data_IF_265254047176
#
_entry.id   IF_265254047176
#
_cell.length_a   1.000
_cell.length_b   1.000
_cell.length_c   1.000
_cell.angle_alpha   90.00
_cell.angle_beta   90.00
_cell.angle_gamma   90.00
#
_symmetry.space_group_name_H-M   'P 1'
#
loop_
_entity.id
_entity.type
_entity.pdbx_description
1 polymer ?
#
# COMPACT_ATOMS: atom_id res chain seq x y z
N UNK A 1 57.44 9.62 -0.01
CA UNK A 1 56.06 10.37 0.78
C UNK A 1 55.59 11.03 -0.59
N UNK A 2 54.41 10.33 -0.70
CA UNK A 2 53.10 10.49 -1.81
C UNK A 2 52.85 11.87 -1.60
N UNK A 3 53.27 13.14 -3.23
CA UNK A 3 52.71 14.19 -2.96
C UNK A 3 51.22 14.46 -2.86
N UNK A 4 50.64 15.25 -2.28
CA UNK A 4 49.02 15.38 -2.30
C UNK A 4 48.28 15.45 -4.05
N UNK A 5 49.17 16.45 -4.91
CA UNK A 5 48.85 15.99 -6.00
C UNK A 5 48.88 14.53 -6.64
N UNK A 6 49.14 13.81 -6.71
CA UNK A 6 49.12 12.20 -6.67
C UNK A 6 48.22 11.68 -5.93
N UNK A 7 48.10 11.56 -4.19
CA UNK A 7 46.79 10.75 -4.01
C UNK A 7 45.13 12.08 -4.55
N UNK A 8 45.78 13.28 -4.83
CA UNK A 8 43.83 13.53 -5.55
C UNK A 8 44.01 12.89 -6.95
N UNK A 9 45.03 12.76 -7.66
CA UNK A 9 44.71 12.21 -9.28
C UNK A 9 44.18 10.58 -8.98
N UNK A 10 44.85 10.07 -8.12
CA UNK A 10 44.23 8.81 -7.59
C UNK A 10 42.98 8.59 -6.95
N UNK A 11 42.60 10.06 -6.31
CA UNK A 11 41.28 9.42 -5.88
C UNK A 11 40.34 10.21 -7.10
N UNK A 12 40.38 10.64 -7.68
CA UNK A 12 39.82 12.10 -8.70
C UNK A 12 39.45 10.47 -9.67
N UNK A 13 40.41 10.07 -10.15
CA UNK A 13 40.57 8.24 -11.14
C UNK A 13 39.87 7.70 -11.06
N UNK A 14 39.67 6.92 -9.48
CA UNK A 14 39.10 5.92 -8.77
C UNK A 14 36.92 6.52 -9.06
N UNK A 15 36.86 7.68 -8.66
CA UNK A 15 35.76 8.47 -8.70
C UNK A 15 35.38 8.83 -10.19
N UNK A 16 35.90 9.03 -11.52
CA UNK A 16 35.72 8.62 -12.70
C UNK A 16 35.74 7.27 -13.23
N UNK A 17 36.09 6.37 -12.40
CA UNK A 17 36.17 4.78 -13.25
C UNK A 17 34.81 4.48 -12.78
N UNK A 18 34.62 4.89 -11.13
CA UNK A 18 33.03 4.28 -10.96
C UNK A 18 32.02 4.82 -11.32
N UNK A 19 32.40 6.60 -11.91
CA UNK A 19 31.51 6.76 -12.69
C UNK A 19 31.24 6.10 -13.86
N UNK A 20 32.11 5.70 -14.80
CA UNK A 20 31.76 5.36 -15.86
C UNK A 20 31.63 3.82 -15.61
N UNK A 21 31.31 3.00 -14.82
CA UNK A 21 31.25 1.79 -14.18
C UNK A 21 29.62 1.99 -13.91
N UNK A 22 29.15 2.76 -13.38
CA UNK A 22 27.69 3.28 -13.24
C UNK A 22 27.08 4.08 -14.39
N UNK A 23 27.79 4.47 -15.32
CA UNK A 23 27.18 4.77 -16.29
C UNK A 23 27.04 3.42 -17.34
N UNK A 24 28.40 2.77 -17.33
CA UNK A 24 28.24 1.24 -18.52
C UNK A 24 27.08 0.33 -17.68
N UNK A 25 26.75 0.03 -16.57
CA UNK A 25 25.73 -0.23 -15.96
C UNK A 25 24.26 0.11 -15.94
N UNK A 26 24.70 1.42 -16.18
CA UNK A 26 23.19 1.97 -16.55
C UNK A 26 23.11 1.94 -17.94
N UNK A 27 23.69 1.52 -18.85
CA UNK A 27 23.13 1.63 -20.57
C UNK A 27 23.34 0.37 -20.93
N UNK A 28 23.40 -0.63 -20.24
CA UNK A 28 23.44 -2.20 -20.81
C UNK A 28 21.33 -2.41 -20.13
N UNK A 29 20.74 -1.49 -20.54
CA UNK A 29 19.23 -1.62 -20.64
C UNK A 29 18.58 -1.50 -19.10
N UNK A 30 19.28 -1.38 -17.90
CA UNK A 30 18.70 -1.30 -16.81
C UNK A 30 17.78 0.11 -16.78
N UNK A 31 16.84 0.41 -17.66
CA UNK A 31 15.15 0.26 -17.38
C UNK A 31 14.74 -0.72 -16.21
N UNK A 32 15.63 -0.46 -15.20
CA UNK A 32 14.49 -1.20 -13.75
C UNK A 32 13.25 -0.13 -13.43
N UNK A 33 12.42 -0.03 -15.05
CA UNK A 33 11.08 0.07 -14.52
C UNK A 33 10.82 -1.21 -13.52
N UNK A 34 11.07 -1.29 -11.98
CA UNK A 34 10.18 -2.27 -11.82
C UNK A 34 9.07 -3.51 -12.34
N UNK A 35 9.46 -4.60 -12.77
CA UNK A 35 8.85 -5.34 -12.69
C UNK A 35 8.86 -5.94 -11.84
N UNK A 36 7.78 -6.19 -10.84
CA UNK A 36 7.17 -5.85 -9.59
C UNK A 36 6.90 -7.31 -9.30
N UNK A 37 7.83 -8.13 -9.32
CA UNK A 37 7.82 -10.14 -9.18
C UNK A 37 6.33 -10.15 -9.38
N UNK A 38 5.74 -10.16 -10.95
CA UNK A 38 4.87 -9.61 -10.86
C UNK A 38 3.31 -10.41 -11.06
N UNK A 39 3.68 -11.93 -11.21
CA UNK A 39 2.11 -12.92 -10.50
C UNK A 39 2.08 -12.36 -8.64
N UNK A 40 2.61 -12.90 -7.71
CA UNK A 40 1.73 -13.21 -6.49
C UNK A 40 1.68 -11.63 -5.82
N UNK A 41 2.12 -10.20 -6.40
CA UNK A 41 1.63 -9.51 -5.86
C UNK A 41 0.60 -8.98 -6.76
N UNK A 42 0.31 -9.40 -8.37
CA UNK A 42 -0.99 -9.46 -8.94
C UNK A 42 -2.12 -9.68 -8.22
N UNK A 43 -1.88 -10.89 -7.53
CA UNK A 43 -2.63 -11.34 -7.24
C UNK A 43 -3.38 -11.05 -6.09
N UNK A 44 -2.22 -10.39 -5.49
CA UNK A 44 -2.43 -10.33 -3.76
C UNK A 44 -3.24 -8.96 -3.95
N UNK A 45 -3.03 -7.74 -5.10
CA UNK A 45 -3.43 -6.50 -5.43
C UNK A 45 -4.87 -6.85 -5.62
N UNK A 46 -5.51 -8.03 -6.69
CA UNK A 46 -6.34 -8.40 -7.14
C UNK A 46 -7.60 -8.46 -6.01
N UNK A 47 -7.04 -9.94 -4.82
CA UNK A 47 -7.42 -9.94 -3.21
C UNK A 47 -8.00 -9.07 -2.88
N UNK A 48 -7.28 -8.00 -2.44
CA UNK A 48 -7.23 -6.38 -1.82
C UNK A 48 -8.23 -5.65 -1.98
N UNK A 49 -7.79 -6.05 -3.79
CA UNK A 49 -9.35 -4.96 -4.10
C UNK A 49 -10.94 -5.41 -3.90
N UNK A 50 -10.96 -6.95 -4.54
CA UNK A 50 -11.86 -7.41 -3.91
C UNK A 50 -12.22 -7.44 -2.40
N UNK A 51 -11.42 -7.38 -1.44
CA UNK A 51 -11.55 -6.83 -0.07
C UNK A 51 -11.65 -5.88 0.32
N UNK A 52 -11.36 -5.07 -0.21
CA UNK A 52 -12.19 -3.42 -0.01
C UNK A 52 -13.64 -3.17 -0.68
N UNK A 53 -13.81 -3.60 -1.83
CA UNK A 53 -15.07 -3.40 -2.47
C UNK A 53 -16.41 -4.46 -2.02
N UNK A 54 -16.45 -5.30 -1.79
CA UNK A 54 -16.56 -6.38 -0.69
C UNK A 54 -17.29 -5.85 0.77
N UNK A 55 -16.11 -5.07 1.62
CA UNK A 55 -15.98 -4.27 2.87
C UNK A 55 -17.16 -2.73 2.26
N UNK A 56 -16.65 -2.27 1.65
CA UNK A 56 -17.51 -1.37 1.32
C UNK A 56 -19.00 -1.85 1.03
N UNK A 57 -19.58 -2.15 0.14
CA UNK A 57 -20.63 -2.64 -0.27
C UNK A 57 -21.07 -3.14 0.87
N UNK A 58 -21.04 -4.01 2.14
CA UNK A 58 -21.68 -4.49 2.78
C UNK A 58 -21.43 -3.53 4.19
N UNK A 59 -20.74 -2.79 4.59
CA UNK A 59 -20.31 -1.14 4.97
C UNK A 59 -21.78 -0.56 4.97
N UNK A 60 -22.04 -0.05 3.21
CA UNK A 60 -23.22 0.87 3.18
C UNK A 60 -24.22 0.13 3.25
N UNK A 61 -24.27 -1.48 3.04
CA UNK A 61 -26.33 -1.86 3.34
C UNK A 61 -25.82 -1.92 4.81
N UNK A 62 -24.88 -2.12 5.64
CA UNK A 62 -25.03 -2.08 7.18
C UNK A 62 -25.82 -0.48 7.57
N UNK A 63 -25.08 0.41 7.34
CA UNK A 63 -25.50 1.73 7.46
C UNK A 63 -26.56 1.97 6.89
N UNK A 64 -27.06 1.64 6.07
CA UNK A 64 -28.43 1.91 5.19
C UNK A 64 -29.36 1.50 6.22
N UNK A 65 -29.56 -0.01 6.44
CA UNK A 65 -30.65 -0.76 6.85
C UNK A 65 -30.50 -0.65 8.29
N UNK A 66 -29.54 0.20 8.79
CA UNK A 66 -29.58 -0.09 10.76
C UNK A 66 -29.62 1.67 11.18
N UNK A 67 -29.10 2.27 10.08
CA UNK A 67 -29.63 3.48 10.99
C UNK A 67 -27.47 3.90 11.72
N UNK A 68 -27.79 5.49 12.09
CA UNK A 68 -26.60 5.88 12.94
C UNK A 68 -26.74 5.93 14.24
N UNK A 69 -27.22 5.18 14.78
CA UNK A 69 -28.00 5.35 16.49
C UNK A 69 -26.70 5.17 17.13
N UNK A 70 -26.04 4.12 17.25
CA UNK A 70 -24.76 3.66 18.07
C UNK A 70 -23.33 4.55 18.19
N UNK A 71 -22.66 4.42 18.79
CA UNK A 71 -21.64 4.65 18.61
C UNK A 71 -20.18 3.70 17.40
N UNK A 72 -20.90 2.61 17.27
CA UNK A 72 -20.25 1.71 16.68
C UNK A 72 -20.56 1.95 15.17
N UNK A 73 -21.38 2.43 15.40
CA UNK A 73 -21.88 2.86 13.82
C UNK A 73 -21.39 3.49 13.09
N UNK A 74 -21.33 4.51 13.48
CA UNK A 74 -20.31 6.33 13.39
C UNK A 74 -18.78 5.48 13.22
N UNK A 75 -18.42 4.59 14.17
CA UNK A 75 -17.12 3.92 13.80
C UNK A 75 -17.00 2.89 12.18
N UNK A 76 -17.76 2.34 11.85
CA UNK A 76 -18.20 2.10 10.72
C UNK A 76 -18.32 3.01 9.86
N UNK A 77 -19.05 4.07 9.62
CA UNK A 77 -18.96 5.23 8.99
C UNK A 77 -17.44 5.78 8.57
N UNK A 78 -16.92 5.77 9.76
CA UNK A 78 -15.72 6.43 9.57
C UNK A 78 -14.56 5.86 9.01
N UNK A 79 -14.72 3.99 9.31
CA UNK A 79 -13.53 3.06 8.60
C UNK A 79 -13.67 3.05 6.88
N UNK A 80 -15.55 3.26 6.64
CA UNK A 80 -16.03 3.25 4.81
C UNK A 80 -15.11 4.83 4.50
N UNK A 81 -15.59 5.71 4.98
CA UNK A 81 -14.41 7.05 4.68
C UNK A 81 -13.06 6.63 4.59
N UNK A 82 -12.31 6.17 5.51
CA UNK A 82 -11.43 5.83 5.21
C UNK A 82 -10.38 5.08 4.02
N UNK A 83 -11.35 3.74 3.85
CA UNK A 83 -11.06 3.06 2.87
C UNK A 83 -11.46 4.09 1.85
N UNK A 84 -12.59 4.99 1.81
CA UNK A 84 -12.87 5.78 0.42
C UNK A 84 -11.53 6.73 -0.08
N UNK A 85 -10.87 7.57 0.92
CA UNK A 85 -10.23 8.03 0.94
C UNK A 85 -8.44 7.36 0.32
N UNK A 86 -8.19 6.05 0.84
CA UNK A 86 -7.39 5.33 0.56
C UNK A 86 -7.40 4.67 -0.66
N UNK A 87 -8.53 4.56 -1.44
CA UNK A 87 -8.85 3.93 -2.43
C UNK A 87 -8.75 5.62 -3.60
N UNK A 88 -9.15 6.34 -3.44
CA UNK A 88 -9.09 7.67 -4.23
C UNK A 88 -7.68 8.45 -4.15
N UNK A 89 -6.81 8.11 -2.92
CA UNK A 89 -5.22 8.52 -3.41
C UNK A 89 -5.01 7.43 -4.32
N UNK A 90 -4.96 6.37 -4.11
CA UNK A 90 -4.53 5.34 -5.35
C UNK A 90 -4.79 5.44 -6.76
N UNK A 91 -6.11 6.21 -6.83
CA UNK A 91 -6.68 6.36 -8.37
C UNK A 91 -5.55 7.97 -8.62
N UNK A 92 -6.08 8.72 -7.83
CA UNK A 92 -5.22 10.22 -8.05
C UNK A 92 -3.74 9.47 -8.51
N UNK A 93 -3.06 8.95 -7.88
CA UNK A 93 -1.69 8.34 -7.61
C UNK A 93 -1.45 7.82 -9.14
N UNK A 94 -2.36 7.14 -9.45
CA UNK A 94 -2.22 6.35 -11.13
C UNK A 94 -2.54 7.24 -12.53
N UNK A 95 -2.95 8.53 -11.76
CA UNK A 95 -3.05 9.26 -12.66
C UNK A 95 -1.63 10.03 -12.93
N UNK A 96 -1.14 10.65 -11.92
CA UNK A 96 -0.13 11.36 -11.90
C UNK A 96 1.74 10.14 -12.24
N UNK A 97 2.13 10.10 -13.67
CA UNK A 97 2.72 8.97 -13.86
C UNK A 97 4.09 9.49 -13.51
N UNK A 98 4.48 10.36 -13.32
CA UNK A 98 5.45 11.34 -13.10
C UNK A 98 5.72 11.75 -11.55
N UNK A 99 7.49 11.67 -11.14
CA UNK A 99 7.93 11.85 -9.74
C UNK A 99 8.36 10.40 -8.80
N UNK A 100 9.09 9.80 -8.69
CA UNK A 100 9.41 8.91 -7.91
C UNK A 100 9.07 8.84 -6.37
N UNK A 101 9.80 10.04 -5.98
CA UNK A 101 9.64 10.44 -4.43
C UNK A 101 8.69 11.15 -3.97
N UNK A 102 7.78 12.14 -4.55
CA UNK A 102 6.41 12.15 -3.87
C UNK A 102 5.80 11.00 -4.05
N UNK A 103 5.44 10.12 -4.64
CA UNK A 103 4.83 9.07 -5.21
C UNK A 103 5.15 7.86 -4.20
N UNK A 104 6.25 7.71 -3.52
CA UNK A 104 6.36 7.14 -2.30
C UNK A 104 5.68 7.35 -1.15
N UNK A 105 5.92 7.92 -0.68
CA UNK A 105 5.08 8.74 0.66
C UNK A 105 3.63 8.78 0.24
N UNK A 106 3.23 8.82 -0.71
CA UNK A 106 1.75 9.31 -0.81
C UNK A 106 1.34 7.56 -1.60
N UNK A 107 2.13 6.76 -2.39
CA UNK A 107 2.12 4.95 -2.26
C UNK A 107 1.58 4.57 -0.65
N UNK A 108 2.17 4.89 0.18
CA UNK A 108 2.35 4.55 1.40
C UNK A 108 1.37 5.01 2.36
N UNK A 109 1.03 6.40 2.34
CA UNK A 109 0.00 6.69 2.82
C UNK A 109 -1.47 6.18 2.07
N UNK A 110 -2.01 5.93 0.85
CA UNK A 110 -2.97 5.18 0.05
C UNK A 110 -3.00 3.76 0.46
N UNK A 111 -1.72 2.78 0.18
CA UNK A 111 -2.20 1.48 0.62
C UNK A 111 -2.35 1.03 2.06
N UNK A 112 -1.34 1.88 3.04
CA UNK A 112 -1.56 1.78 4.56
C UNK A 112 -3.05 2.47 4.93
N UNK A 113 -3.49 3.40 4.33
CA UNK A 113 -4.79 3.92 4.59
C UNK A 113 -5.78 2.26 4.28
N UNK A 114 -6.05 2.00 3.31
CA UNK A 114 -6.98 0.99 2.70
C UNK A 114 -6.59 0.23 3.46
N UNK A 115 -5.02 -0.86 3.47
CA UNK A 115 -5.48 -1.91 4.67
C UNK A 115 -5.53 -2.34 6.28
N UNK A 116 -5.39 -0.37 6.96
CA UNK A 116 -5.41 -0.43 8.06
C UNK A 116 -6.72 -0.16 8.33
N UNK A 117 -7.40 0.54 7.32
CA UNK A 117 -8.80 0.95 7.82
C UNK A 117 -9.73 -0.37 7.43
N UNK A 118 -9.53 -1.34 6.56
CA UNK A 118 -9.91 -2.60 6.47
C UNK A 118 -9.70 -3.17 7.69
N UNK A 119 -8.77 -3.45 8.25
CA UNK A 119 -8.80 -4.36 9.83
C UNK A 119 -10.00 -3.24 10.69
N UNK A 120 -9.70 -2.50 10.82
CA UNK A 120 -10.34 -1.43 11.67
C UNK A 120 -11.92 -2.02 11.41
N UNK A 121 -12.26 -1.65 10.52
CA UNK A 121 -13.77 -2.15 9.90
C UNK A 121 -13.94 -3.44 9.72
N UNK A 122 -12.64 -4.62 9.69
CA UNK A 122 -13.26 -5.78 10.56
C UNK A 122 -13.38 -6.02 11.92
N UNK A 123 -12.83 -5.37 12.90
CA UNK A 123 -12.38 -5.38 14.03
C UNK A 123 -14.02 -4.59 14.79
N UNK A 124 -14.39 -3.26 14.07
CA UNK A 124 -15.68 -3.11 14.39
C UNK A 124 -16.59 -3.94 14.00
N UNK A 125 -17.07 -4.86 12.95
CA UNK A 125 -17.38 -5.51 12.54
C UNK A 125 -17.74 -6.55 13.80
N UNK A 126 -17.04 -7.52 14.47
CA UNK A 126 -16.69 -8.15 14.58
C UNK A 126 -17.37 -7.50 16.52
N UNK A 127 -16.98 -6.67 17.18
CA UNK A 127 -17.35 -5.94 18.02
C UNK A 127 -19.27 -6.07 18.15
N UNK A 128 -19.23 -5.19 16.59
CA UNK A 128 -20.91 -5.18 16.33
C UNK A 128 -21.30 -6.84 16.95
N UNK A 129 -21.22 -7.69 15.99
CA UNK A 129 -21.55 -9.03 16.34
C UNK A 129 -21.70 -8.98 17.58
N UNK A 130 -20.60 -8.99 18.34
CA UNK A 130 -20.13 -9.32 19.76
C UNK A 130 -21.05 -8.44 20.56
N UNK A 131 -21.82 -7.20 20.33
CA UNK A 131 -22.48 -6.53 21.21
C UNK A 131 -23.84 -6.56 20.96
N UNK A 132 -24.20 -7.01 19.62
CA UNK A 132 -25.61 -7.12 19.31
C UNK A 132 -25.94 -8.80 19.61
N UNK A 133 -27.34 -8.88 19.79
CA UNK A 133 -27.96 -10.15 19.97
C UNK A 133 -28.81 -10.93 18.13
N UNK A 134 -27.53 -10.21 17.61
CA UNK A 134 -28.14 -10.80 16.06
C UNK A 134 -27.49 -10.44 14.81
N UNK A 135 -26.42 -11.37 14.44
CA UNK A 135 -25.55 -11.55 13.00
C UNK A 135 -26.39 -11.12 11.78
N UNK A 136 -25.90 -9.88 11.69
CA UNK A 136 -26.53 -9.05 10.13
C UNK A 136 -25.38 -9.67 9.12
N UNK A 137 -26.36 -10.59 7.81
CA UNK A 137 -24.97 -10.72 7.00
C UNK A 137 -24.41 -9.58 6.73
N UNK A 138 -24.76 -8.52 6.56
CA UNK A 138 -23.57 -7.51 6.16
C UNK A 138 -22.71 -7.08 6.96
N UNK A 139 -22.81 -7.49 8.74
CA UNK A 139 -21.58 -7.83 8.74
C UNK A 139 -20.91 -8.40 9.03
N UNK A 140 -21.45 -9.98 8.63
CA UNK A 140 -19.95 -10.93 8.23
C UNK A 140 -19.69 -10.68 6.88
N UNK A 141 -20.19 -10.37 5.79
CA UNK A 141 -19.51 -9.58 4.62
C UNK A 141 -18.47 -8.65 4.95
N UNK A 142 -19.15 -7.33 5.65
CA UNK A 142 -17.86 -6.67 6.45
C UNK A 142 -16.63 -6.63 7.15
N UNK A 143 -17.00 -7.96 8.28
CA UNK A 143 -15.92 -8.61 8.75
C UNK A 143 -14.40 -9.02 7.52
N UNK A 144 -15.44 -10.37 6.68
CA UNK A 144 -14.98 -11.19 5.49
C UNK A 144 -13.81 -9.85 4.59
N UNK A 145 -14.36 -8.93 3.91
CA UNK A 145 -13.93 -7.97 2.92
C UNK A 145 -13.27 -7.40 2.99
N UNK A 146 -12.97 -6.90 5.08
CA UNK A 146 -12.15 -6.09 5.90
C UNK A 146 -11.11 -6.73 6.04
N UNK A 147 -11.05 -7.90 6.44
CA UNK A 147 -9.92 -9.28 6.47
C UNK A 147 -8.91 -9.89 5.11
N UNK A 148 -9.72 -9.67 4.38
CA UNK A 148 -9.37 -10.15 2.65
C UNK A 148 -8.55 -8.84 2.54
N UNK A 149 -8.93 -7.79 2.57
CA UNK A 149 -8.27 -6.60 2.46
C UNK A 149 -7.06 -6.30 2.94
N UNK A 150 -6.83 -6.70 4.61
CA UNK A 150 -5.98 -6.48 5.44
C UNK A 150 -4.95 -7.19 4.80
N UNK A 151 -5.07 -8.64 4.42
CA UNK A 151 -4.64 -10.09 4.79
C UNK A 151 -3.53 -10.12 3.45
N UNK A 152 -3.94 -9.15 2.60
CA UNK A 152 -3.36 -9.57 0.62
C UNK A 152 -2.79 -7.63 0.51
N UNK A 153 -3.28 -7.33 1.18
CA UNK A 153 -2.75 -5.67 0.96
C UNK A 153 -1.54 -5.53 2.07
N UNK A 154 -1.52 -5.87 3.24
CA UNK A 154 -0.45 -5.86 4.41
C UNK A 154 0.83 -6.25 3.65
N UNK A 155 1.09 -7.19 2.90
CA UNK A 155 2.36 -7.87 2.16
C UNK A 155 2.35 -6.73 1.41
N UNK A 156 2.18 -6.32 0.48
CA UNK A 156 1.89 -5.19 -0.46
C UNK A 156 2.86 -3.81 0.26
N UNK A 157 2.04 -3.33 1.45
CA UNK A 157 2.12 -2.24 2.06
C UNK A 157 3.21 -2.31 2.21
N UNK A 158 3.89 -3.58 3.00
CA UNK A 158 5.01 -3.37 3.72
C UNK A 158 6.38 -3.67 2.85
N UNK A 159 5.75 -4.18 1.43
CA UNK A 159 7.03 -4.28 0.47
C UNK A 159 7.31 -2.54 -0.33
N UNK A 160 6.26 -1.81 -0.05
CA UNK A 160 6.50 -0.53 -0.07
C UNK A 160 7.49 0.37 0.99
N UNK A 161 7.24 -0.11 2.09
CA UNK A 161 7.76 0.72 3.61
C UNK A 161 8.76 -0.16 3.69
N UNK A 162 9.48 -1.09 3.50
CA UNK A 162 10.49 -1.48 3.24
C UNK A 162 11.46 -0.70 2.49
N UNK A 163 11.59 -0.09 0.93
CA UNK A 163 12.12 0.08 0.32
C UNK A 163 12.05 -1.21 -0.47
N UNK A 164 11.97 -1.65 -1.64
CA UNK A 164 12.40 -2.63 -2.27
C UNK A 164 13.61 -2.27 -2.53
N UNK A 165 14.71 -2.87 -1.59
CA UNK A 165 16.03 -2.98 -2.52
C UNK A 165 16.03 -3.79 -3.23
N UNK A 166 16.25 -2.98 -4.40
CA UNK A 166 16.84 -3.73 -5.76
C UNK A 166 18.15 -4.35 -5.12
N UNK A 167 18.45 -5.40 -5.29
CA UNK A 167 19.49 -6.44 -4.31
C UNK A 167 20.33 -6.33 -5.27
N UNK A 168 21.18 -5.57 -6.24
CA UNK A 168 22.27 -5.29 -6.57
C UNK A 168 23.09 -6.35 -6.21
N UNK A 169 23.12 -7.36 -6.50
CA UNK A 169 24.06 -8.56 -5.88
C UNK A 169 25.06 -7.99 -7.32
#
# INVERSE_FOLDING_TARGET
MRTIKEILHEKRKATEDHIKQLQEQGKQGVRYTAMMSDIPFLILGLISDIGWMIHLVAGVLFVCGNGLHRLLDYMVLIALVAVLFGVGCLIYLNKIHEKEIATRLQKNLSFGMTVYAGLAGGIIGILRMVTDVGTSSALVWMVIGGFLNFASGLPIYLSFKKGIVYGVK
#
